data_IF_419400399100
#
_entry.id   IF_419400399100
#
_cell.length_a   1.000
_cell.length_b   1.000
_cell.length_c   1.000
_cell.angle_alpha   90.00
_cell.angle_beta   90.00
_cell.angle_gamma   90.00
#
_symmetry.space_group_name_H-M   'P 1'
#
loop_
_entity.id
_entity.type
_entity.pdbx_description
1 polymer ?
#
# COMPACT_ATOMS: atom_id res chain seq x y z
N UNK A 1 -10.23 21.28 -60.16
CA UNK A 1 -9.70 20.09 -59.53
C UNK A 1 -8.52 21.34 -58.43
N UNK A 2 -9.34 21.06 -57.09
CA UNK A 2 -8.57 21.28 -55.85
C UNK A 2 -8.85 20.17 -54.85
N UNK A 3 -7.67 19.59 -54.14
CA UNK A 3 -7.74 18.48 -53.38
C UNK A 3 -7.67 19.04 -52.10
N UNK A 4 -8.61 18.75 -50.78
CA UNK A 4 -8.58 18.74 -49.85
C UNK A 4 -7.54 18.41 -48.97
N UNK A 5 -7.31 19.26 -48.23
CA UNK A 5 -5.93 18.91 -46.94
C UNK A 5 -6.87 19.49 -45.98
N UNK A 6 -7.39 18.54 -44.93
CA UNK A 6 -8.07 17.78 -43.89
C UNK A 6 -7.03 17.99 -42.80
N UNK A 7 -6.43 18.62 -42.45
CA UNK A 7 -5.28 18.98 -41.15
C UNK A 7 -5.74 17.95 -39.88
N UNK A 8 -5.38 17.37 -39.82
CA UNK A 8 -5.50 16.35 -38.80
C UNK A 8 -4.72 16.82 -37.69
N UNK A 9 -5.19 16.97 -36.83
CA UNK A 9 -3.85 17.06 -35.51
C UNK A 9 -3.99 16.06 -34.56
N UNK A 10 -2.50 16.00 -33.79
CA UNK A 10 -2.22 15.02 -33.02
C UNK A 10 -3.23 14.68 -31.77
N UNK A 11 -4.08 15.57 -31.57
CA UNK A 11 -5.60 15.18 -30.45
C UNK A 11 -6.56 14.60 -30.85
N UNK A 12 -6.90 14.81 -32.20
CA UNK A 12 -7.86 13.85 -33.02
C UNK A 12 -7.50 12.40 -33.11
N UNK A 13 -6.22 12.09 -33.22
CA UNK A 13 -6.04 10.60 -32.87
C UNK A 13 -5.83 10.02 -32.11
N UNK A 14 -5.61 11.26 -30.71
CA UNK A 14 -5.84 10.50 -28.83
C UNK A 14 -7.41 10.34 -28.74
N UNK A 15 -7.87 10.78 -29.51
CA UNK A 15 -9.70 10.53 -28.49
C UNK A 15 -10.01 9.30 -29.43
N UNK A 16 -10.06 8.30 -28.78
CA UNK A 16 -10.31 6.66 -28.80
C UNK A 16 -11.90 7.15 -28.59
N UNK A 17 -12.72 7.07 -29.32
CA UNK A 17 -14.31 6.91 -29.39
C UNK A 17 -14.54 5.77 -28.26
N UNK A 18 -15.13 6.15 -26.84
CA UNK A 18 -15.54 5.46 -26.51
C UNK A 18 -15.92 3.50 -26.79
N UNK A 19 -16.62 3.81 -27.90
CA UNK A 19 -17.74 2.47 -28.29
C UNK A 19 -16.22 1.94 -29.34
N UNK A 20 -14.96 2.09 -29.53
CA UNK A 20 -13.98 1.53 -29.77
C UNK A 20 -12.94 0.73 -28.84
N UNK A 21 -13.32 1.22 -27.43
CA UNK A 21 -12.43 0.72 -26.60
C UNK A 21 -12.52 -0.89 -26.54
N UNK A 22 -11.62 -1.76 -26.36
CA UNK A 22 -11.36 -3.24 -26.11
C UNK A 22 -12.20 -3.24 -24.70
N UNK A 23 -13.15 -4.08 -24.67
CA UNK A 23 -13.68 -4.89 -23.62
C UNK A 23 -12.93 -4.62 -22.07
N UNK A 24 -12.64 -3.81 -21.23
CA UNK A 24 -11.74 -3.57 -20.00
C UNK A 24 -12.18 -4.90 -18.85
N UNK A 25 -11.71 -6.23 -19.72
CA UNK A 25 -12.06 -7.71 -18.53
C UNK A 25 -10.31 -7.01 -17.69
N UNK A 26 -10.94 -7.58 -16.77
CA UNK A 26 -10.60 -6.80 -15.50
C UNK A 26 -9.82 -8.66 -14.93
N UNK A 27 -8.68 -8.86 -15.55
CA UNK A 27 -7.89 -10.52 -15.40
C UNK A 27 -7.98 -11.03 -13.90
N UNK A 28 -8.11 -10.07 -13.00
CA UNK A 28 -7.53 -10.03 -11.68
C UNK A 28 -9.36 -10.75 -10.91
N UNK A 29 -10.33 -10.81 -11.37
CA UNK A 29 -11.35 -10.84 -10.69
C UNK A 29 -11.54 -12.93 -10.71
N UNK A 30 -11.28 -13.28 -10.04
CA UNK A 30 -11.14 -14.50 -9.37
C UNK A 30 -12.67 -14.88 -9.12
N UNK A 31 -12.82 -15.74 -10.02
CA UNK A 31 -14.37 -16.09 -9.53
C UNK A 31 -15.05 -16.33 -8.14
N UNK A 32 -16.15 -15.50 -7.62
CA UNK A 32 -16.38 -14.99 -6.62
C UNK A 32 -17.04 -16.47 -5.77
N UNK A 33 -17.28 -17.51 -6.65
CA UNK A 33 -17.60 -18.94 -6.11
C UNK A 33 -16.68 -19.55 -5.77
N UNK A 34 -15.52 -19.37 -5.35
CA UNK A 34 -14.57 -20.53 -5.43
C UNK A 34 -13.49 -19.85 -4.45
N UNK A 35 -13.54 -18.74 -3.55
CA UNK A 35 -12.12 -17.78 -2.82
C UNK A 35 -12.30 -18.47 -1.81
N UNK A 36 -11.98 -19.29 -1.01
CA UNK A 36 -11.88 -19.19 0.37
C UNK A 36 -10.55 -18.07 1.03
N UNK A 37 -11.87 -17.36 2.09
CA UNK A 37 -11.01 -16.24 2.57
C UNK A 37 -9.70 -16.41 3.43
N UNK A 38 -8.61 -15.79 2.48
CA UNK A 38 -7.29 -15.41 2.70
C UNK A 38 -7.02 -15.94 4.26
N UNK A 39 -7.92 -15.37 5.26
CA UNK A 39 -7.30 -15.70 6.57
C UNK A 39 -7.45 -17.51 6.91
N UNK A 40 -8.63 -18.04 5.85
CA UNK A 40 -8.71 -19.40 6.54
C UNK A 40 -8.08 -20.39 5.20
N UNK A 41 -7.15 -19.88 4.67
CA UNK A 41 -6.36 -20.68 3.51
C UNK A 41 -5.72 -20.95 4.23
N UNK A 42 -5.63 -22.49 4.47
CA UNK A 42 -4.49 -23.56 5.37
C UNK A 42 -3.42 -23.26 4.77
N UNK A 43 -2.31 -23.03 3.49
CA UNK A 43 -1.18 -22.51 3.54
C UNK A 43 -0.76 -21.50 4.26
N UNK A 44 -1.53 -20.27 3.94
CA UNK A 44 -1.18 -19.48 4.83
C UNK A 44 -1.13 -19.40 6.34
N UNK A 45 -1.87 -19.99 6.70
CA UNK A 45 -2.11 -20.85 8.64
C UNK A 45 -1.09 -21.66 8.74
N UNK A 46 -1.15 -22.60 7.94
CA UNK A 46 0.92 -23.01 7.97
C UNK A 46 2.04 -22.03 7.87
N UNK A 47 2.35 -20.79 7.11
CA UNK A 47 3.06 -19.92 7.05
C UNK A 47 3.61 -18.90 8.30
N UNK A 48 2.08 -18.99 8.28
CA UNK A 48 2.15 -18.47 9.53
C UNK A 48 2.31 -19.05 11.13
N UNK A 49 2.23 -20.21 10.97
CA UNK A 49 2.74 -20.95 11.98
C UNK A 49 4.05 -21.17 12.26
N UNK A 50 4.60 -21.19 11.40
CA UNK A 50 6.11 -21.76 10.97
C UNK A 50 7.03 -20.46 11.50
N UNK A 51 5.98 -19.12 11.25
CA UNK A 51 6.70 -17.52 11.47
C UNK A 51 6.79 -17.42 13.01
N UNK A 52 5.40 -17.82 13.54
CA UNK A 52 4.82 -17.94 15.18
C UNK A 52 6.41 -19.09 15.79
N UNK A 53 6.36 -19.92 15.70
CA UNK A 53 7.59 -21.17 15.67
C UNK A 53 9.35 -20.80 15.77
N UNK A 54 9.35 -20.10 14.56
CA UNK A 54 10.63 -19.88 14.45
C UNK A 54 11.85 -18.49 14.92
N UNK A 55 10.19 -17.34 14.93
CA UNK A 55 11.10 -15.99 15.10
C UNK A 55 10.72 -15.53 16.41
N UNK A 56 11.78 -15.11 17.32
CA UNK A 56 11.72 -14.47 18.26
C UNK A 56 11.88 -12.67 18.33
N UNK A 57 10.60 -12.54 19.02
CA UNK A 57 10.47 -11.05 18.86
C UNK A 57 11.21 -10.57 19.97
N UNK A 58 12.20 -9.30 19.48
CA UNK A 58 13.18 -8.66 20.19
C UNK A 58 12.32 -7.53 20.77
N UNK A 59 11.50 -7.75 22.07
CA UNK A 59 10.72 -6.30 22.67
C UNK A 59 11.74 -5.36 23.21
N UNK A 60 11.58 -4.06 22.78
CA UNK A 60 12.42 -3.07 23.15
C UNK A 60 11.59 -2.51 24.20
N UNK A 61 10.23 -2.52 24.58
CA UNK A 61 9.59 -1.90 25.64
C UNK A 61 8.57 -2.84 26.06
N UNK A 62 8.35 -3.48 27.21
CA UNK A 62 7.37 -4.18 28.00
C UNK A 62 5.75 -3.70 27.43
N UNK A 63 4.92 -4.25 27.00
CA UNK A 63 3.52 -4.35 27.16
C UNK A 63 2.89 -3.44 28.00
N UNK A 64 1.98 -2.20 27.47
CA UNK A 64 1.27 -1.74 28.65
C UNK A 64 -0.09 -2.17 28.88
N UNK A 65 -0.38 -2.76 29.77
CA UNK A 65 -2.22 -2.94 30.36
C UNK A 65 -3.03 -2.37 29.83
N UNK A 66 -3.98 -2.28 29.34
CA UNK A 66 -5.34 -1.84 28.48
C UNK A 66 -4.88 -1.49 27.27
N UNK A 67 -3.63 -1.10 26.87
CA UNK A 67 -3.61 -0.10 25.55
C UNK A 67 -3.72 -1.27 24.43
N UNK A 68 -4.33 -1.00 23.15
CA UNK A 68 -4.07 -1.78 21.77
C UNK A 68 -3.07 -1.57 21.39
N UNK A 69 -2.71 -2.31 20.37
CA UNK A 69 -1.40 -2.30 19.41
C UNK A 69 -1.37 -1.76 18.40
N UNK A 70 -0.67 -0.99 18.10
CA UNK A 70 -1.07 -0.21 16.77
C UNK A 70 0.47 -0.39 15.86
N UNK A 71 0.18 -1.48 14.45
CA UNK A 71 1.29 -1.61 14.09
C UNK A 71 1.39 -0.15 12.61
N UNK A 72 2.66 0.06 12.39
CA UNK A 72 3.04 0.86 11.28
C UNK A 72 3.98 0.43 10.45
N UNK A 73 3.75 0.63 9.45
CA UNK A 73 4.86 0.43 8.25
C UNK A 73 6.03 1.99 7.89
N UNK A 74 7.38 1.71 7.52
CA UNK A 74 8.15 2.41 7.78
C UNK A 74 7.90 3.80 6.30
N UNK A 75 8.03 2.85 5.20
CA UNK A 75 8.26 3.37 3.92
C UNK A 75 6.96 4.03 3.20
N UNK A 76 6.77 5.00 2.97
CA UNK A 76 5.85 5.79 2.75
C UNK A 76 4.50 6.22 3.99
N UNK A 77 5.15 5.14 4.73
CA UNK A 77 3.76 5.75 5.96
C UNK A 77 4.52 6.78 7.06
N UNK A 78 6.10 6.66 7.50
CA UNK A 78 6.57 7.49 8.55
C UNK A 78 7.36 7.99 7.98
N UNK A 79 8.59 7.61 6.40
CA UNK A 79 9.40 8.32 6.00
C UNK A 79 9.19 8.41 4.23
N UNK A 80 10.15 9.65 3.41
CA UNK A 80 9.96 8.96 2.45
C UNK A 80 11.12 8.47 1.91
N UNK A 81 11.27 7.22 1.42
CA UNK A 81 12.63 6.51 1.63
C UNK A 81 13.31 6.59 0.21
N UNK A 82 12.39 7.44 -1.31
CA UNK A 82 12.68 7.17 -2.56
C UNK A 82 13.74 8.86 -2.99
N UNK A 83 13.16 10.05 -2.14
CA UNK A 83 13.88 11.24 -2.20
C UNK A 83 15.62 11.61 -1.96
N UNK A 84 16.58 11.67 -2.54
CA UNK A 84 17.69 12.16 -2.07
C UNK A 84 17.49 13.04 -0.97
N UNK A 85 17.75 13.02 0.24
CA UNK A 85 18.13 14.38 1.23
C UNK A 85 19.70 14.45 1.65
N UNK A 86 20.21 15.41 2.50
CA UNK A 86 21.66 15.82 2.74
C UNK A 86 21.21 14.76 4.56
N UNK A 87 20.12 15.07 4.96
CA UNK A 87 19.51 14.49 6.65
C UNK A 87 18.57 13.36 6.16
N UNK A 88 18.31 12.74 7.11
CA UNK A 88 16.92 11.75 7.58
C UNK A 88 15.51 12.93 7.93
N UNK A 89 15.74 13.87 8.49
CA UNK A 89 15.23 14.90 9.15
C UNK A 89 14.06 15.37 7.90
N UNK A 90 14.80 15.37 6.62
CA UNK A 90 14.09 16.12 5.29
C UNK A 90 13.57 14.85 4.92
N UNK A 91 13.42 13.96 5.60
CA UNK A 91 12.85 12.72 4.55
C UNK A 91 11.66 12.02 5.79
N UNK A 92 11.69 12.80 6.92
CA UNK A 92 10.83 12.53 7.89
C UNK A 92 9.41 13.46 7.59
N UNK A 93 7.90 12.19 7.65
CA UNK A 93 6.95 12.71 7.20
C UNK A 93 6.83 13.83 8.27
N UNK A 94 5.91 15.17 7.44
CA UNK A 94 5.62 16.31 8.53
C UNK A 94 4.93 15.43 9.91
N UNK A 95 5.12 16.15 10.95
CA UNK A 95 4.62 15.29 12.37
C UNK A 95 4.88 14.76 12.83
N UNK A 96 5.57 13.54 12.56
CA UNK A 96 5.49 12.15 12.78
C UNK A 96 6.13 12.18 14.35
N UNK A 97 6.76 12.98 15.13
CA UNK A 97 6.96 12.56 16.65
C UNK A 97 5.40 13.30 17.04
N UNK A 98 5.17 13.85 16.89
CA UNK A 98 3.76 14.29 17.44
C UNK A 98 2.73 13.59 17.68
N UNK A 99 2.61 13.35 16.43
CA UNK A 99 1.70 11.31 15.93
C UNK A 99 2.27 10.14 16.50
N UNK A 100 3.31 9.96 16.85
CA UNK A 100 3.83 9.26 17.61
C UNK A 100 3.51 9.53 18.93
N UNK A 101 3.68 10.45 19.22
CA UNK A 101 3.31 10.71 20.75
C UNK A 101 1.87 10.77 21.11
N UNK A 102 1.17 11.28 20.74
CA UNK A 102 -0.33 10.87 20.72
C UNK A 102 -0.75 10.05 20.42
N UNK A 103 -0.29 9.01 19.55
CA UNK A 103 -0.74 7.00 19.58
C UNK A 103 0.10 6.95 20.72
N UNK A 104 1.42 7.03 20.97
CA UNK A 104 1.56 6.46 22.40
C UNK A 104 0.71 6.57 23.31
N UNK A 105 -0.24 7.59 23.47
CA UNK A 105 -0.75 8.10 24.65
C UNK A 105 -2.44 7.04 24.62
N UNK A 106 -2.49 6.34 23.58
CA UNK A 106 -3.72 5.62 23.65
C UNK A 106 -3.38 3.72 22.90
N UNK A 107 -1.74 3.39 22.46
CA UNK A 107 -1.41 2.50 22.31
C UNK A 107 -0.29 2.10 22.10
N UNK A 108 0.19 1.23 22.18
CA UNK A 108 1.32 0.43 22.09
C UNK A 108 1.84 0.29 20.87
N UNK A 109 2.90 0.61 20.37
CA UNK A 109 3.07 0.48 19.07
C UNK A 109 4.33 -0.46 18.62
N UNK A 110 4.50 -1.20 17.28
CA UNK A 110 5.24 -2.42 16.61
C UNK A 110 5.32 -1.55 15.47
N UNK A 111 6.67 -1.49 14.61
CA UNK A 111 7.24 -1.13 13.51
C UNK A 111 7.55 -2.17 12.87
#
# INVERSE_FOLDING_TARGET
MDTKYHHRTVEDDIIVNQMDSPEIVDDFELGQDEAVDIEDDEANKQKLKRRIDQYEIELKNPSRPGKKLFVLDIDYTLFDHRSTAETPLELMRPYLHAFLTAVYAEYDMMI
#
